data_IF_797158478451
#
_entry.id   IF_797158478451
#
_cell.length_a   1.000
_cell.length_b   1.000
_cell.length_c   1.000
_cell.angle_alpha   90.00
_cell.angle_beta   90.00
_cell.angle_gamma   90.00
#
_symmetry.space_group_name_H-M   'P 1'
#
loop_
_entity.id
_entity.type
_entity.pdbx_description
1 polymer ?
#
# COMPACT_ATOMS: atom_id res chain seq x y z
N UNK A 1 12.06 15.39 3.96
CA UNK A 1 11.88 14.00 4.19
C UNK A 1 10.92 13.83 3.21
N UNK A 2 11.37 12.61 2.27
CA UNK A 2 11.43 11.89 1.22
C UNK A 2 9.44 11.49 1.41
N UNK A 3 9.47 10.71 2.20
CA UNK A 3 8.14 9.95 2.13
C UNK A 3 7.16 10.12 3.41
N UNK A 4 6.72 11.76 3.01
CA UNK A 4 5.57 12.36 4.10
C UNK A 4 4.07 11.33 3.70
N UNK A 5 4.09 11.12 2.70
CA UNK A 5 2.94 10.35 1.67
C UNK A 5 2.74 8.43 2.36
N UNK A 6 3.73 8.28 3.07
CA UNK A 6 3.56 6.67 3.59
C UNK A 6 3.58 6.88 4.92
N UNK A 7 3.87 7.96 5.45
CA UNK A 7 3.75 7.48 7.10
C UNK A 7 1.59 8.08 7.25
N UNK A 8 1.59 7.60 8.55
CA UNK A 8 0.24 6.95 8.81
C UNK A 8 -0.39 8.72 9.10
N UNK A 9 0.58 9.80 9.41
CA UNK A 9 -0.22 11.43 9.30
C UNK A 9 -0.52 11.63 7.98
N UNK A 10 1.02 11.21 6.93
CA UNK A 10 0.31 12.00 5.95
C UNK A 10 -0.65 11.13 4.91
N UNK A 11 -0.82 9.89 4.71
CA UNK A 11 -1.40 8.85 4.31
C UNK A 11 -3.28 9.56 4.71
N UNK A 12 -3.38 10.05 6.56
CA UNK A 12 -4.62 9.96 6.74
C UNK A 12 -5.16 11.83 6.69
N UNK A 13 -4.46 12.25 6.51
CA UNK A 13 -4.08 13.54 6.13
C UNK A 13 -4.67 14.07 5.15
N UNK A 14 -4.50 13.11 4.18
CA UNK A 14 -4.30 13.22 2.47
C UNK A 14 -6.02 12.68 2.05
N UNK A 15 -5.81 11.25 2.71
CA UNK A 15 -7.21 9.97 2.39
C UNK A 15 -7.63 9.56 3.11
N UNK A 16 -8.02 10.03 4.33
CA UNK A 16 -8.50 9.64 5.40
C UNK A 16 -8.66 8.70 5.59
N UNK A 17 -9.34 7.59 5.61
CA UNK A 17 -9.69 7.23 6.42
C UNK A 17 -9.84 4.99 5.47
N UNK A 18 -10.28 5.42 4.42
CA UNK A 18 -10.22 4.93 3.02
C UNK A 18 -9.52 5.61 2.06
N UNK A 19 -9.17 4.55 1.01
CA UNK A 19 -8.35 5.00 0.05
C UNK A 19 -8.65 3.94 -1.37
N UNK A 20 -8.65 4.91 -2.48
CA UNK A 20 -8.90 4.36 -3.66
C UNK A 20 -8.00 3.67 -4.33
N UNK A 21 -8.27 3.33 -5.63
CA UNK A 21 -6.63 2.77 -6.60
C UNK A 21 -6.45 3.50 -6.99
N UNK A 22 -6.82 5.00 -7.59
CA UNK A 22 -6.41 6.06 -7.72
C UNK A 22 -4.78 7.03 -6.59
N UNK A 23 -5.72 6.36 -5.34
CA UNK A 23 -5.05 7.31 -4.10
C UNK A 23 -3.85 6.48 -3.76
N UNK A 24 -3.98 5.09 -4.34
CA UNK A 24 -2.61 4.09 -3.77
C UNK A 24 -1.50 4.16 -5.30
N UNK A 25 -1.98 4.49 -6.61
CA UNK A 25 -1.49 4.42 -7.69
C UNK A 25 -0.43 6.08 -7.55
N UNK A 26 -1.27 6.53 -6.87
CA UNK A 26 -0.34 8.15 -6.79
C UNK A 26 0.56 8.19 -5.55
N UNK A 27 0.48 7.67 -4.25
CA UNK A 27 1.24 6.84 -3.52
C UNK A 27 2.35 6.38 -3.22
N UNK A 28 1.63 4.98 -3.93
CA UNK A 28 3.03 4.22 -4.44
C UNK A 28 3.73 4.74 -5.92
N UNK A 29 3.43 4.83 -6.52
CA UNK A 29 3.83 5.95 -7.59
C UNK A 29 4.02 4.93 -8.59
N UNK A 30 2.78 3.64 -8.56
CA UNK A 30 2.92 2.52 -9.79
C UNK A 30 1.85 2.44 -10.51
N UNK A 31 2.29 1.50 -11.40
CA UNK A 31 0.97 2.27 -12.49
C UNK A 31 -0.54 1.24 -11.74
N UNK A 32 -1.65 2.09 -12.22
CA UNK A 32 -2.75 1.38 -11.63
C UNK A 32 -3.04 -0.01 -12.52
N UNK A 33 -2.95 -1.06 -13.10
CA UNK A 33 -2.42 -2.42 -13.52
C UNK A 33 -1.92 -3.09 -12.56
N UNK A 34 -1.19 -2.50 -11.70
CA UNK A 34 -0.13 -2.90 -10.52
C UNK A 34 -0.76 -3.48 -9.14
N UNK A 35 -1.65 -1.54 -8.77
CA UNK A 35 -2.31 -1.76 -7.60
C UNK A 35 -3.99 -2.78 -7.84
N UNK A 36 -4.29 -2.78 -8.84
CA UNK A 36 -5.37 -3.54 -9.43
C UNK A 36 -4.97 -5.28 -9.00
N UNK A 37 -4.00 -5.57 -9.71
CA UNK A 37 -3.43 -6.64 -9.16
C UNK A 37 -3.52 -7.18 -8.21
N UNK A 38 -2.50 -6.28 -7.10
CA UNK A 38 -2.22 -6.58 -5.79
C UNK A 38 -4.14 -6.78 -5.13
N UNK A 39 -5.10 -6.17 -5.50
CA UNK A 39 -6.19 -6.58 -4.88
C UNK A 39 -6.49 -7.59 -5.73
N UNK A 40 -6.81 -7.87 -6.62
CA UNK A 40 -7.53 -9.08 -6.85
C UNK A 40 -6.95 -10.14 -6.85
N UNK A 41 -5.14 -10.40 -6.61
CA UNK A 41 -4.60 -11.28 -6.08
C UNK A 41 -4.78 -11.63 -4.35
N UNK A 42 -5.28 -10.61 -3.87
CA UNK A 42 -5.55 -10.53 -2.31
C UNK A 42 -4.36 -9.87 -1.38
N UNK A 43 -3.66 -9.90 -1.96
CA UNK A 43 -2.42 -8.92 -1.16
C UNK A 43 -2.49 -8.23 -0.53
N UNK A 44 -3.68 -7.13 -0.58
CA UNK A 44 -3.95 -6.03 -0.28
C UNK A 44 -5.74 -5.98 0.44
N UNK A 45 -6.16 -6.25 1.32
CA UNK A 45 -7.92 -6.36 1.90
C UNK A 45 -7.97 -5.09 1.45
N UNK A 46 -9.68 -5.50 0.67
CA UNK A 46 -10.61 -4.06 -0.20
C UNK A 46 -11.42 -4.54 0.12
N UNK A 47 -12.64 -3.61 -0.09
CA UNK A 47 -13.63 -4.10 -0.45
C UNK A 47 -14.45 -3.33 -1.98
N UNK A 48 -14.99 -4.30 -2.59
CA UNK A 48 -15.55 -3.66 -3.54
C UNK A 48 -16.95 -2.94 -3.94
N UNK A 49 -17.11 -1.92 -3.80
CA UNK A 49 -18.58 -1.03 -3.61
C UNK A 49 -18.88 -0.37 -4.74
N UNK A 50 -19.60 -0.58 -5.63
CA UNK A 50 -20.10 0.54 -6.60
C UNK A 50 -19.50 0.26 -7.57
N UNK A 51 -18.62 -0.89 -7.84
CA UNK A 51 -17.89 -1.05 -8.98
C UNK A 51 -16.54 -0.52 -8.58
N UNK A 52 -16.57 0.18 -7.59
CA UNK A 52 -14.66 0.75 -6.84
C UNK A 52 -14.36 0.56 -5.82
N UNK A 53 -13.28 -0.25 -6.06
CA UNK A 53 -12.49 -0.36 -4.55
C UNK A 53 -12.27 0.21 -3.52
N UNK A 54 -12.80 -0.35 -2.28
CA UNK A 54 -12.23 0.63 -1.03
C UNK A 54 -11.29 -0.06 -0.40
N UNK A 55 -10.18 0.66 0.25
CA UNK A 55 -9.38 0.28 0.77
C UNK A 55 -9.02 1.02 2.15
N UNK A 56 -9.03 0.21 3.42
CA UNK A 56 -9.01 1.00 4.91
C UNK A 56 -7.53 1.22 4.49
N UNK A 57 -7.52 2.63 4.70
CA UNK A 57 -5.93 3.22 4.71
C UNK A 57 -4.97 2.34 6.27
N UNK A 58 -5.74 1.81 7.11
CA UNK A 58 -5.06 1.06 8.11
C UNK A 58 -4.51 -0.05 7.68
N UNK A 59 -5.22 -1.12 6.61
CA UNK A 59 -4.69 -1.98 5.78
C UNK A 59 -3.94 -1.58 5.29
N UNK A 60 -3.93 -0.35 4.52
CA UNK A 60 -2.74 -0.15 3.80
C UNK A 60 -1.27 -0.25 4.54
N UNK A 61 -1.11 0.80 5.31
CA UNK A 61 -0.65 0.56 6.27
C UNK A 61 0.69 -0.15 6.89
N UNK A 62 -0.44 -1.01 7.75
CA UNK A 62 0.11 -2.78 7.58
C UNK A 62 0.48 -3.22 6.81
N UNK A 63 0.05 -3.30 5.19
CA UNK A 63 0.62 -4.03 3.84
C UNK A 63 1.98 -3.38 4.11
N UNK A 64 2.25 -2.01 3.65
CA UNK A 64 3.04 -1.73 3.45
C UNK A 64 4.58 -2.00 4.20
N UNK A 65 4.02 -1.66 6.08
CA UNK A 65 5.18 -2.48 6.89
C UNK A 65 5.68 -3.97 6.41
N UNK A 66 4.29 -4.64 6.28
CA UNK A 66 5.07 -5.73 5.78
C UNK A 66 6.14 -5.86 4.82
N UNK A 67 5.78 -4.99 3.79
CA UNK A 67 6.42 -5.22 2.32
C UNK A 67 8.09 -4.75 2.45
N UNK A 68 8.05 -3.86 3.81
CA UNK A 68 9.54 -3.36 3.85
C UNK A 68 10.23 -4.35 4.67
N UNK A 69 9.39 -5.13 5.77
CA UNK A 69 9.76 -6.07 6.67
C UNK A 69 10.46 -7.10 5.95
N UNK A 70 9.79 -7.47 4.76
CA UNK A 70 10.11 -8.39 3.73
C UNK A 70 11.33 -8.38 2.89
N UNK A 71 11.50 -7.05 2.70
CA UNK A 71 12.40 -6.31 1.80
C UNK A 71 14.00 -6.50 2.88
N UNK A 72 13.91 -5.72 4.02
CA UNK A 72 14.44 -6.36 4.87
C UNK A 72 15.22 -7.53 4.56
N UNK A 73 14.36 -8.40 5.22
CA UNK A 73 14.75 -9.66 5.82
C UNK A 73 15.60 -10.21 4.50
N UNK A 74 14.86 -9.82 3.00
CA UNK A 74 15.65 -10.08 2.09
C UNK A 74 17.24 -10.14 1.75
N UNK A 75 17.06 -8.88 2.22
CA UNK A 75 18.77 -7.89 2.24
C UNK A 75 19.47 -8.57 2.83
N UNK A 76 19.32 -8.92 3.99
CA UNK A 76 20.06 -9.75 4.92
C UNK A 76 20.52 -10.63 4.44
N UNK A 77 19.32 -11.46 4.04
CA UNK A 77 19.77 -13.12 4.03
C UNK A 77 20.62 -13.21 3.12
N UNK A 78 20.79 -12.13 1.74
CA UNK A 78 21.48 -11.94 0.70
C UNK A 78 22.82 -11.96 1.26
N UNK A 79 23.23 -11.08 2.26
CA UNK A 79 24.41 -10.45 2.69
C UNK A 79 25.28 -11.97 3.79
N UNK A 80 24.30 -12.66 4.58
CA UNK A 80 25.06 -13.41 5.18
C UNK A 80 25.33 -14.83 4.38
N UNK A 81 24.38 -14.78 3.11
CA UNK A 81 24.50 -16.14 2.34
C UNK A 81 25.88 -16.37 1.25
#
# INVERSE_FOLDING_TARGET
>A
MANDKITPVGIYSQHGAFSTVADLTEILKVSRFVVDRMLKTGQLPAAKLGGQYRIRTDDFLKWWDNQVKQEQKNILKNLVS
#
